data_IF_355446321851
#
_entry.id   IF_355446321851
#
_cell.length_a   1.000
_cell.length_b   1.000
_cell.length_c   1.000
_cell.angle_alpha   90.00
_cell.angle_beta   90.00
_cell.angle_gamma   90.00
#
_symmetry.space_group_name_H-M   'P 1'
#
loop_
_entity.id
_entity.type
_entity.pdbx_description
1 polymer ?
#
# COMPACT_ATOMS: atom_id res chain seq x y z
N UNK A 1 38.92 2.26 37.28
CA UNK A 1 39.67 3.50 35.89
C UNK A 1 38.14 4.01 35.87
N UNK A 2 37.85 4.97 35.84
CA UNK A 2 37.00 6.25 35.80
C UNK A 2 37.86 6.60 34.57
N UNK A 3 36.54 6.98 33.47
CA UNK A 3 36.66 7.46 32.32
C UNK A 3 36.64 6.89 30.82
N UNK A 4 36.99 5.65 30.93
CA UNK A 4 37.08 4.67 30.07
C UNK A 4 35.68 4.58 29.12
N UNK A 5 34.67 4.84 29.06
CA UNK A 5 33.49 4.58 29.36
C UNK A 5 33.39 6.05 28.17
N UNK A 6 33.87 6.78 28.58
CA UNK A 6 33.41 8.29 27.94
C UNK A 6 34.29 8.18 26.63
N UNK A 7 35.65 7.58 26.71
CA UNK A 7 36.69 7.47 25.53
C UNK A 7 35.59 6.34 24.42
N UNK A 8 35.46 5.25 24.63
CA UNK A 8 34.22 4.88 24.44
C UNK A 8 33.34 5.52 23.57
N UNK A 9 32.59 5.90 24.18
CA UNK A 9 31.41 6.53 23.38
C UNK A 9 31.72 7.49 22.70
N UNK A 10 32.97 8.35 22.90
CA UNK A 10 33.68 9.20 22.07
C UNK A 10 33.68 8.23 20.76
N UNK A 11 34.39 7.24 20.76
CA UNK A 11 34.80 6.58 19.56
C UNK A 11 33.52 6.20 18.71
N UNK A 12 32.87 5.93 19.16
CA UNK A 12 31.69 5.05 18.56
C UNK A 12 30.94 6.13 17.92
N UNK A 13 30.57 7.15 18.49
CA UNK A 13 30.44 9.14 17.57
C UNK A 13 31.08 9.52 16.60
N UNK A 14 32.49 9.15 16.62
CA UNK A 14 33.40 9.45 15.66
C UNK A 14 33.29 8.36 14.18
N UNK A 15 33.19 7.20 14.23
CA UNK A 15 32.86 6.21 13.48
C UNK A 15 31.62 6.22 12.95
N UNK A 16 30.26 6.55 13.74
CA UNK A 16 29.57 6.90 13.10
C UNK A 16 29.31 8.52 12.02
N UNK A 17 29.87 9.76 12.18
CA UNK A 17 30.16 10.45 11.78
C UNK A 17 30.79 9.91 10.19
N UNK A 18 31.98 9.24 10.25
CA UNK A 18 32.39 8.78 8.50
C UNK A 18 31.93 7.93 8.11
N UNK A 19 30.43 6.86 8.92
CA UNK A 19 29.46 5.94 8.07
C UNK A 19 28.73 6.89 7.00
N UNK A 20 28.13 5.72 5.85
CA UNK A 20 27.11 6.36 5.25
C UNK A 20 26.07 6.90 6.01
N UNK A 21 25.37 7.93 5.78
CA UNK A 21 24.13 8.87 6.22
C UNK A 21 23.04 7.28 5.48
N UNK A 22 21.75 7.42 6.87
CA UNK A 22 20.89 6.64 6.66
C UNK A 22 19.25 7.61 6.58
N UNK A 23 19.90 9.05 6.40
CA UNK A 23 18.52 9.50 5.97
C UNK A 23 18.23 9.83 4.84
N UNK A 24 17.09 9.88 4.46
CA UNK A 24 16.61 9.63 3.02
C UNK A 24 16.03 11.38 2.78
N UNK A 25 16.48 12.17 1.24
CA UNK A 25 15.67 13.56 1.41
C UNK A 25 14.72 13.41 0.81
N UNK A 26 13.72 13.22 1.54
CA UNK A 26 12.54 12.84 1.26
C UNK A 26 11.69 14.57 1.26
N UNK A 27 11.09 15.09 0.36
CA UNK A 27 10.59 14.37 -0.64
C UNK A 27 11.43 14.00 -2.21
N UNK A 28 11.93 14.64 -2.00
CA UNK A 28 13.09 14.52 -3.44
C UNK A 28 13.98 13.43 -3.51
N UNK A 29 13.70 12.65 -2.51
CA UNK A 29 13.73 11.20 -2.60
C UNK A 29 13.19 10.18 -1.61
N UNK A 30 12.13 9.21 -2.21
CA UNK A 30 11.15 8.26 -1.67
C UNK A 30 12.03 7.34 -1.25
N UNK A 31 11.70 6.84 -0.35
CA UNK A 31 11.88 5.20 0.61
C UNK A 31 11.56 4.33 -0.44
N UNK A 32 12.44 3.24 -0.57
CA UNK A 32 12.55 1.91 -1.16
C UNK A 32 11.25 1.20 -0.40
N UNK A 33 10.27 1.00 -0.48
CA UNK A 33 9.40 0.44 0.52
C UNK A 33 9.52 -1.24 0.66
N UNK A 34 9.40 -2.36 0.75
CA UNK A 34 9.50 -3.67 1.00
C UNK A 34 8.10 -3.70 0.33
N UNK A 35 7.97 -4.96 -0.60
CA UNK A 35 7.08 -5.44 -1.13
C UNK A 35 5.53 -6.00 0.06
N UNK A 36 6.45 -5.94 1.26
CA UNK A 36 5.84 -6.17 2.40
C UNK A 36 4.71 -5.46 3.29
N UNK A 37 5.61 -4.35 2.98
CA UNK A 37 5.01 -2.89 3.44
C UNK A 37 3.15 -2.61 3.32
N UNK A 38 2.41 -2.59 4.21
CA UNK A 38 1.47 -2.05 4.70
C UNK A 38 1.17 -0.70 3.90
N UNK A 39 1.49 -0.47 2.62
CA UNK A 39 0.51 0.98 2.04
C UNK A 39 -0.83 1.09 1.67
N UNK A 40 -0.81 1.76 1.03
CA UNK A 40 -2.35 2.13 0.79
C UNK A 40 -2.65 1.11 -0.48
N UNK A 41 -4.19 1.07 -0.50
CA UNK A 41 -4.69 -0.33 -1.14
C UNK A 41 -4.94 0.20 -2.44
N UNK A 42 -4.76 -0.92 -3.47
CA UNK A 42 -5.45 -0.73 -4.96
C UNK A 42 -5.85 -1.95 -5.05
N UNK A 43 -7.11 -1.40 -5.86
CA UNK A 43 -8.47 -2.48 -6.06
C UNK A 43 -8.59 -2.97 -7.83
N UNK A 44 -8.31 -4.00 -8.09
CA UNK A 44 -8.74 -4.42 -9.32
C UNK A 44 -9.79 -4.96 -9.32
N UNK A 45 -11.12 -4.29 -9.87
CA UNK A 45 -12.54 -4.54 -10.20
C UNK A 45 -12.66 -5.85 -11.36
N UNK A 46 -11.53 -6.06 -11.86
CA UNK A 46 -12.28 -7.11 -12.65
C UNK A 46 -11.78 -8.94 -12.17
N UNK A 47 -10.84 -8.36 -11.53
CA UNK A 47 -10.64 -10.06 -10.57
C UNK A 47 -11.46 -10.00 -9.37
N UNK A 48 -12.45 -8.98 -9.19
CA UNK A 48 -13.51 -8.99 -7.53
C UNK A 48 -14.76 -10.36 -8.18
N UNK A 49 -15.16 -10.98 -7.38
CA UNK A 49 -16.01 -12.00 -7.66
C UNK A 49 -17.26 -11.50 -6.51
N UNK A 50 -17.29 -10.55 -5.92
CA UNK A 50 -18.11 -9.95 -4.57
C UNK A 50 -18.48 -10.90 -4.08
N UNK A 51 -17.32 -11.35 -3.13
CA UNK A 51 -17.50 -12.25 -2.07
C UNK A 51 -18.18 -11.82 -1.13
N UNK A 52 -17.81 -9.92 -0.53
CA UNK A 52 -17.47 -9.78 0.57
C UNK A 52 -16.62 -10.25 2.02
N UNK A 53 -15.60 -10.63 1.60
CA UNK A 53 -15.22 -11.80 2.58
C UNK A 53 -14.12 -10.45 3.21
N UNK A 54 -13.98 -9.48 2.42
CA UNK A 54 -13.01 -8.67 2.85
C UNK A 54 -13.75 -7.36 3.66
N UNK A 55 -15.17 -7.26 3.65
CA UNK A 55 -15.90 -6.56 4.65
C UNK A 55 -16.35 -7.05 5.72
N UNK A 56 -16.31 -8.38 5.81
CA UNK A 56 -16.36 -9.59 7.17
C UNK A 56 -15.09 -9.62 7.86
N UNK A 57 -14.02 -9.78 7.09
CA UNK A 57 -12.88 -9.84 7.52
C UNK A 57 -12.06 -8.36 8.20
N UNK A 58 -12.73 -7.40 7.93
CA UNK A 58 -12.13 -6.05 8.67
C UNK A 58 -13.19 -5.73 10.17
N UNK A 59 -11.69 -5.35 11.24
CA UNK A 59 -12.55 -5.54 12.64
C UNK A 59 -13.01 -4.26 12.69
N UNK A 60 -12.85 -2.89 12.21
CA UNK A 60 -13.56 -1.69 12.30
C UNK A 60 -14.54 -2.01 11.12
N UNK A 61 -15.15 -2.92 10.11
CA UNK A 61 -15.75 -2.83 9.54
C UNK A 61 -15.95 -1.06 9.02
N UNK A 62 -15.14 -1.12 8.29
CA UNK A 62 -14.44 -0.01 7.38
C UNK A 62 -14.84 0.31 5.89
N UNK A 63 -15.05 -1.05 5.20
CA UNK A 63 -15.60 -1.32 4.05
C UNK A 63 -16.69 -1.80 4.13
N UNK A 64 -17.43 -0.89 2.81
CA UNK A 64 -18.75 -1.19 2.47
C UNK A 64 -18.98 -1.74 0.83
N UNK A 65 -19.67 -2.62 0.85
CA UNK A 65 -19.69 -3.23 -0.63
C UNK A 65 -20.90 -3.37 -0.80
N UNK A 66 -21.60 -3.08 -2.10
CA UNK A 66 -22.82 -2.57 -2.89
C UNK A 66 -22.77 -3.98 -4.07
N UNK A 67 -23.61 -4.90 -3.85
CA UNK A 67 -23.43 -6.18 -5.07
C UNK A 67 -24.93 -6.17 -5.71
N UNK A 68 -25.17 -5.95 -6.87
CA UNK A 68 -25.91 -6.33 -7.81
C UNK A 68 -26.27 -7.55 -8.17
N UNK A 69 -26.89 -8.16 -8.53
CA UNK A 69 -26.83 -9.15 -9.78
C UNK A 69 -27.09 -8.75 -11.11
N UNK A 70 -26.45 -9.47 -11.93
CA UNK A 70 -26.33 -9.23 -13.14
C UNK A 70 -27.28 -10.24 -13.95
N UNK A 71 -27.58 -10.05 -15.63
CA UNK A 71 -28.69 -11.04 -15.89
C UNK A 71 -28.07 -12.22 -16.00
N UNK A 72 -26.98 -12.36 -15.98
CA UNK A 72 -26.44 -14.13 -15.95
C UNK A 72 -26.56 -14.40 -14.64
N UNK A 73 -27.47 -14.07 -13.35
CA UNK A 73 -27.69 -14.01 -12.18
C UNK A 73 -25.75 -14.11 -10.95
N UNK A 74 -24.76 -13.49 -11.94
CA UNK A 74 -23.67 -13.19 -10.74
C UNK A 74 -23.73 -12.18 -10.15
N UNK A 75 -23.09 -12.08 -8.72
CA UNK A 75 -22.98 -11.02 -8.46
C UNK A 75 -21.80 -10.03 -8.84
N UNK A 76 -22.05 -8.85 -9.10
CA UNK A 76 -21.83 -7.77 -9.44
C UNK A 76 -21.09 -6.74 -8.58
N UNK A 77 -19.86 -6.14 -8.34
CA UNK A 77 -19.73 -4.75 -7.37
C UNK A 77 -20.06 -3.47 -8.38
N UNK A 78 -21.32 -3.45 -7.45
CA UNK A 78 -21.89 -1.91 -7.93
C UNK A 78 -21.32 -0.47 -7.04
N UNK A 79 -20.96 -0.83 -5.94
CA UNK A 79 -20.18 0.19 -5.06
C UNK A 79 -18.85 -0.39 -4.14
N UNK A 80 -17.90 0.39 -3.98
CA UNK A 80 -16.83 0.07 -3.13
C UNK A 80 -16.17 1.03 -2.50
N UNK A 81 -16.69 0.75 -1.10
CA UNK A 81 -16.44 2.35 -0.50
C UNK A 81 -15.55 2.02 0.81
N UNK A 82 -14.77 2.67 1.24
CA UNK A 82 -13.28 2.24 2.68
C UNK A 82 -13.41 3.43 3.05
N UNK A 83 -14.16 4.33 4.69
CA UNK A 83 -13.34 4.77 5.28
C UNK A 83 -12.12 5.05 5.49
N UNK A 84 -11.33 5.00 5.73
CA UNK A 84 -9.09 5.17 5.73
C UNK A 84 -9.06 6.02 7.06
N UNK A 85 -10.32 7.00 7.47
CA UNK A 85 -9.73 7.62 8.64
C UNK A 85 -10.46 6.36 9.65
N UNK A 86 -10.66 5.06 9.82
CA UNK A 86 -10.49 4.42 11.22
C UNK A 86 -10.24 3.00 10.35
N UNK A 87 -8.94 3.51 9.66
CA UNK A 87 -8.69 2.24 9.30
C UNK A 87 -7.56 1.88 9.69
N UNK A 88 -7.09 0.55 10.18
CA UNK A 88 -5.83 0.12 10.80
C UNK A 88 -4.93 -0.28 10.11
N UNK A 89 -4.96 -0.16 8.91
CA UNK A 89 -3.84 -0.74 7.88
C UNK A 89 -2.93 -2.16 8.20
N UNK A 90 -4.02 -3.12 8.76
CA UNK A 90 -3.92 -4.68 9.38
C UNK A 90 -3.60 -5.42 8.15
N UNK A 91 -3.83 -5.47 7.36
CA UNK A 91 -4.02 -6.07 6.05
C UNK A 91 -5.03 -7.27 5.65
N UNK A 92 -5.70 -7.68 6.91
CA UNK A 92 -7.02 -8.70 6.78
C UNK A 92 -7.90 -9.00 5.97
N UNK A 93 -8.28 -7.78 5.15
CA UNK A 93 -8.85 -7.83 4.13
C UNK A 93 -8.37 -8.23 2.68
N UNK A 94 -7.05 -7.96 2.78
CA UNK A 94 -6.00 -8.19 1.79
C UNK A 94 -5.88 -9.72 1.40
N UNK A 95 -5.42 -10.25 2.87
CA UNK A 95 -5.68 -11.53 3.24
C UNK A 95 -6.87 -12.81 3.04
N UNK A 96 -7.80 -11.87 3.69
CA UNK A 96 -9.19 -12.46 3.13
C UNK A 96 -9.34 -12.73 2.12
N UNK A 97 -9.19 -11.91 1.30
CA UNK A 97 -8.94 -11.91 -0.73
C UNK A 97 -8.85 -13.22 -1.28
N UNK A 98 -9.59 -13.99 -1.74
CA UNK A 98 -9.77 -15.55 -2.74
C UNK A 98 -8.69 -14.99 -3.86
N UNK A 99 -9.32 -14.28 -4.74
CA UNK A 99 -8.84 -13.55 -6.24
C UNK A 99 -7.74 -12.73 -5.68
N UNK A 100 -7.21 -12.17 -5.16
CA UNK A 100 -6.27 -11.22 -4.65
C UNK A 100 -6.68 -9.69 -5.97
N UNK A 101 -8.04 -9.19 -5.70
CA UNK A 101 -8.19 -7.93 -6.03
C UNK A 101 -7.90 -6.81 -5.41
N UNK A 102 -8.25 -6.97 -4.04
CA UNK A 102 -7.27 -6.42 -3.20
C UNK A 102 -5.73 -6.35 -2.66
N UNK A 103 -4.86 -5.16 -2.92
CA UNK A 103 -3.61 -5.17 -2.98
C UNK A 103 -2.78 -4.09 -1.91
N UNK A 104 -2.12 -4.44 -1.52
CA UNK A 104 -1.08 -3.33 -1.07
C UNK A 104 -0.37 -2.68 -2.23
N UNK A 105 -0.89 -1.18 -2.36
CA UNK A 105 0.21 -0.43 -2.98
C UNK A 105 1.17 0.08 -2.62
N UNK A 106 2.53 0.28 -3.32
CA UNK A 106 3.52 1.26 -2.59
C UNK A 106 3.27 2.70 -2.46
N UNK A 107 2.27 3.35 -2.45
CA UNK A 107 1.69 4.62 -2.51
C UNK A 107 1.68 4.92 -0.67
N UNK A 108 2.45 5.52 0.10
CA UNK A 108 1.60 5.91 1.04
C UNK A 108 1.34 7.28 1.70
N UNK A 109 1.09 8.29 0.79
CA UNK A 109 1.12 9.47 0.31
C UNK A 109 -0.75 9.76 0.19
N UNK A 110 -0.87 9.35 1.24
CA UNK A 110 -2.79 9.74 1.39
C UNK A 110 -2.78 10.84 2.40
N UNK A 111 -2.67 11.94 2.49
CA UNK A 111 -2.71 12.88 3.38
C UNK A 111 -3.68 13.83 2.49
N UNK A 112 -4.97 14.36 3.42
CA UNK A 112 -6.23 15.25 2.73
C UNK A 112 -6.20 15.72 4.08
N UNK A 113 -6.68 17.09 3.51
CA UNK A 113 -6.49 18.92 4.48
C UNK A 113 -8.15 18.19 5.30
N UNK A 114 -9.50 17.48 4.75
CA UNK A 114 -10.44 17.39 5.30
C UNK A 114 -10.91 16.05 5.38
N UNK A 115 -11.43 15.59 6.44
CA UNK A 115 -11.82 14.64 6.66
C UNK A 115 -12.48 13.49 5.77
N UNK A 116 -13.55 14.42 5.14
CA UNK A 116 -14.13 14.22 4.11
C UNK A 116 -14.01 13.07 3.08
N UNK A 117 -12.60 13.95 2.48
CA UNK A 117 -11.94 13.19 1.64
C UNK A 117 -11.02 11.83 2.16
N UNK A 118 -11.23 11.14 3.04
CA UNK A 118 -10.67 9.83 3.83
C UNK A 118 -11.59 9.07 3.67
N UNK A 119 -12.96 9.16 3.04
CA UNK A 119 -13.90 8.84 2.11
C UNK A 119 -13.20 8.14 1.07
N UNK A 120 -13.18 6.89 0.91
CA UNK A 120 -12.26 6.45 -0.60
C UNK A 120 -13.53 5.71 -1.65
N UNK A 121 -14.21 5.99 -2.41
CA UNK A 121 -14.93 4.83 -3.34
C UNK A 121 -14.14 4.43 -4.59
N UNK A 122 -13.69 3.00 -4.58
CA UNK A 122 -12.91 2.38 -5.41
C UNK A 122 -13.30 2.44 -6.88
N UNK A 123 -14.68 2.11 -6.99
CA UNK A 123 -15.50 2.05 -8.52
C UNK A 123 -15.22 3.57 -9.15
N UNK A 124 -15.91 4.49 -8.27
CA UNK A 124 -16.04 5.91 -8.90
C UNK A 124 -14.44 6.44 -8.67
N UNK A 125 -14.22 6.53 -9.85
CA UNK A 125 -12.89 7.61 -9.94
C UNK A 125 -13.45 9.03 -9.34
N UNK A 126 -13.80 9.32 -8.20
CA UNK A 126 -14.17 10.82 -7.50
C UNK A 126 -13.62 11.68 -8.04
N UNK A 127 -13.40 12.81 -9.34
CA UNK A 127 -13.18 13.73 -9.35
C UNK A 127 -13.25 14.87 -8.35
N UNK A 128 -12.25 14.45 -7.37
CA UNK A 128 -12.34 15.18 -5.87
C UNK A 128 -11.59 17.04 -6.67
N UNK A 129 -12.88 17.63 -6.38
CA UNK A 129 -12.84 19.39 -7.09
C UNK A 129 -11.31 19.29 -6.27
N UNK A 130 -10.57 19.55 -5.35
CA UNK A 130 -9.86 19.60 -4.57
C UNK A 130 -8.36 18.72 -5.77
N UNK A 131 -8.75 17.20 -5.83
CA UNK A 131 -7.56 16.21 -6.43
C UNK A 131 -7.62 17.58 -7.88
N UNK A 132 -8.10 17.83 -8.67
CA UNK A 132 -7.29 18.29 -10.10
C UNK A 132 -6.27 19.43 -10.03
N UNK A 133 -6.31 20.51 -8.97
CA UNK A 133 -5.27 21.14 -8.70
C UNK A 133 -4.23 20.83 -7.68
N UNK A 134 -4.29 19.91 -6.83
CA UNK A 134 -3.54 18.37 -6.30
C UNK A 134 -2.84 17.75 -7.42
N UNK A 135 -3.48 17.28 -8.42
CA UNK A 135 -3.19 16.18 -8.98
C UNK A 135 -2.06 16.79 -10.06
N UNK A 136 -2.30 18.14 -10.88
CA UNK A 136 -1.66 19.08 -11.93
C UNK A 136 -0.67 19.61 -10.47
N UNK A 137 -0.10 19.92 -9.72
CA UNK A 137 0.39 20.14 -8.52
C UNK A 137 2.03 19.25 -8.64
N UNK A 138 0.82 18.37 -8.46
CA UNK A 138 1.65 16.85 -7.97
C UNK A 138 2.06 16.67 -9.79
N UNK A 139 1.68 16.24 -10.79
CA UNK A 139 2.02 16.28 -12.01
C UNK A 139 3.26 16.98 -12.25
N UNK A 140 3.25 18.63 -12.34
CA UNK A 140 4.04 19.02 -12.28
C UNK A 140 5.18 18.96 -11.11
N UNK A 141 5.44 18.63 -10.49
CA UNK A 141 6.57 18.20 -8.78
C UNK A 141 7.29 17.47 -9.86
N UNK A 142 6.44 16.15 -9.95
CA UNK A 142 6.77 14.90 -10.80
C UNK A 142 7.71 14.60 -11.90
N UNK A 143 7.25 15.73 -12.73
CA UNK A 143 7.87 16.05 -13.72
C UNK A 143 9.12 16.60 -13.88
N UNK A 144 9.38 17.62 -12.61
CA UNK A 144 10.76 18.24 -12.23
C UNK A 144 11.76 17.29 -11.26
N UNK A 145 11.03 16.36 -10.65
CA UNK A 145 11.72 15.08 -10.06
C UNK A 145 10.70 13.69 -10.54
N UNK A 146 11.53 13.52 -11.56
CA UNK A 146 11.50 11.95 -12.13
C UNK A 146 11.61 10.91 -10.75
N UNK A 147 10.53 9.79 -10.31
CA UNK A 147 11.20 8.85 -9.54
C UNK A 147 12.02 7.85 -9.94
N UNK A 148 13.81 7.95 -9.13
CA UNK A 148 14.81 7.45 -9.00
C UNK A 148 14.42 5.79 -9.57
N UNK A 149 13.67 5.05 -9.31
CA UNK A 149 13.38 3.93 -8.63
C UNK A 149 12.02 3.75 -9.99
N UNK A 150 12.38 2.86 -10.91
CA UNK A 150 11.81 2.12 -11.62
C UNK A 150 11.67 0.77 -11.01
N UNK A 151 10.34 0.33 -10.04
CA UNK A 151 9.93 -0.63 -9.43
C UNK A 151 9.58 -1.79 -10.46
N UNK A 152 10.76 -2.17 -10.88
CA UNK A 152 10.37 -3.43 -11.66
C UNK A 152 10.19 -4.74 -10.99
N UNK A 153 8.43 -4.76 -11.02
CA UNK A 153 7.75 -5.89 -10.55
C UNK A 153 8.76 -7.10 -10.80
N UNK A 154 8.77 -8.10 -9.70
CA UNK A 154 9.52 -8.81 -9.94
C UNK A 154 8.66 -10.13 -10.84
N UNK A 155 9.01 -10.84 -11.63
CA UNK A 155 8.48 -11.56 -12.44
C UNK A 155 7.76 -12.73 -11.62
N UNK A 156 6.93 -13.04 -11.12
CA UNK A 156 6.21 -13.99 -10.23
C UNK A 156 6.75 -15.60 -11.01
N UNK A 157 8.21 -15.94 -10.22
CA UNK A 157 8.67 -16.79 -10.79
C UNK A 157 7.56 -18.15 -9.89
N UNK A 158 7.24 -19.11 -11.31
CA UNK A 158 6.10 -20.28 -10.82
C UNK A 158 7.00 -21.16 -9.82
N UNK A 159 6.50 -21.29 -9.19
CA UNK A 159 7.17 -22.33 -8.34
C UNK A 159 7.34 -23.88 -8.88
N UNK A 160 8.36 -24.04 -8.63
CA UNK A 160 8.82 -25.37 -9.51
C UNK A 160 7.92 -26.85 -8.40
N UNK A 161 7.61 -27.64 -9.73
CA UNK A 161 6.74 -28.59 -8.86
C UNK A 161 7.48 -29.35 -8.30
N UNK A 162 7.09 -29.31 -6.92
CA UNK A 162 7.45 -30.51 -6.20
C UNK A 162 7.47 -31.81 -6.77
N UNK A 163 8.50 -32.79 -6.45
CA UNK A 163 8.80 -33.86 -6.81
C UNK A 163 8.20 -34.56 -5.89
N UNK A 164 7.12 -35.28 -6.33
CA UNK A 164 6.82 -36.68 -5.60
C UNK A 164 7.68 -37.86 -5.46
N UNK A 165 8.30 -38.17 -3.91
CA UNK A 165 9.19 -38.66 -3.41
C UNK A 165 7.97 -40.21 -3.33
N UNK A 166 7.90 -40.98 -4.34
CA UNK A 166 7.72 -42.33 -4.31
C UNK A 166 8.30 -42.67 -3.46
N UNK A 167 7.47 -43.56 -2.70
CA UNK A 167 8.17 -44.41 -1.42
C UNK A 167 8.60 -45.70 -1.35
N UNK A 168 9.80 -46.25 -0.93
CA UNK A 168 9.79 -47.65 -0.41
C UNK A 168 9.41 -47.70 1.08
#
# INVERSE_FOLDING_TARGET
MYGTGLLKGLAVTIRHFFLPKFTEQYPEERPNLSPASHGFFEYDYDKCIACRLCERACPNKVIHIETEKDENNKNKVTGYDMDISYCLFCGLCIEACPTKALMNAQNFETTVYHRKNTHYDFLSPVPHEMNEKFDAVQAAYLEKHPPKVSVARPKAEKPAPTAEKEGE
#
